data_IF_010117977510
#
_entry.id   IF_010117977510
#
_cell.length_a   1.000
_cell.length_b   1.000
_cell.length_c   1.000
_cell.angle_alpha   90.00
_cell.angle_beta   90.00
_cell.angle_gamma   90.00
#
_symmetry.space_group_name_H-M   'P 1'
#
loop_
_entity.id
_entity.type
_entity.pdbx_description
1 polymer ?
#
# COMPACT_ATOMS: atom_id res chain seq x y z
N UNK A 1 -13.20 14.05 -21.20
CA UNK A 1 -14.09 14.41 -19.92
C UNK A 1 -13.20 15.73 -19.37
N UNK A 2 -14.67 16.51 -18.75
CA UNK A 2 -14.09 17.42 -17.96
C UNK A 2 -13.65 17.51 -16.51
N UNK A 3 -12.89 18.30 -16.09
CA UNK A 3 -12.56 18.31 -14.66
C UNK A 3 -14.12 18.99 -13.91
N UNK A 4 -14.40 17.93 -12.91
CA UNK A 4 -15.07 18.68 -11.79
C UNK A 4 -14.55 19.79 -11.07
N UNK A 5 -15.34 20.59 -10.14
CA UNK A 5 -15.04 21.41 -9.19
C UNK A 5 -13.61 20.55 -7.81
N UNK A 6 -14.40 19.15 -8.00
CA UNK A 6 -14.19 18.25 -6.82
C UNK A 6 -12.05 17.89 -7.34
N UNK A 7 -12.07 17.63 -8.57
CA UNK A 7 -11.29 17.64 -9.75
C UNK A 7 -9.99 18.37 -9.74
N UNK A 8 -10.43 19.70 -9.68
CA UNK A 8 -9.63 21.18 -9.69
C UNK A 8 -8.95 21.22 -8.36
N UNK A 9 -9.99 20.89 -7.20
CA UNK A 9 -9.42 20.97 -5.74
C UNK A 9 -8.10 20.61 -5.92
N UNK A 10 -8.64 18.74 -5.78
CA UNK A 10 -7.32 17.66 -5.86
C UNK A 10 -6.52 18.01 -6.57
N UNK A 11 -6.42 18.15 -8.00
CA UNK A 11 -4.85 18.72 -8.79
C UNK A 11 -4.33 19.76 -8.32
N UNK A 12 -4.94 20.62 -7.39
CA UNK A 12 -4.29 21.62 -6.54
C UNK A 12 -2.22 20.73 -5.78
N UNK A 13 -2.83 19.87 -5.40
CA UNK A 13 -1.82 18.86 -4.32
C UNK A 13 -1.37 18.41 -5.44
N UNK A 14 -0.09 18.30 -5.37
CA UNK A 14 1.29 18.23 -5.83
C UNK A 14 1.96 16.70 -5.43
N UNK A 15 1.63 15.91 -4.35
CA UNK A 15 1.99 15.30 -3.37
C UNK A 15 1.60 14.02 -3.91
N UNK A 16 2.18 12.82 -3.96
CA UNK A 16 1.89 11.38 -4.28
C UNK A 16 0.92 10.39 -3.33
N UNK A 17 -0.16 10.36 -3.76
CA UNK A 17 -1.92 9.94 -3.49
C UNK A 17 -2.98 9.11 -4.13
N UNK A 18 -3.67 8.76 -3.73
CA UNK A 18 -4.60 8.27 -4.47
C UNK A 18 -5.68 8.36 -4.07
N UNK A 19 -7.03 8.43 -5.16
CA UNK A 19 -8.32 9.06 -4.91
C UNK A 19 -9.28 7.63 -5.36
N UNK A 20 -9.97 7.95 -4.29
CA UNK A 20 -11.58 6.97 -4.31
C UNK A 20 -12.75 8.27 -4.94
N UNK A 21 -13.52 7.22 -5.67
CA UNK A 21 -14.41 8.20 -6.33
C UNK A 21 -15.99 6.82 -5.84
N UNK A 22 -16.53 7.44 -5.26
CA UNK A 22 -17.75 6.45 -4.17
C UNK A 22 -18.73 6.09 -5.29
N UNK A 23 -19.35 7.43 -6.10
CA UNK A 23 -20.42 6.74 -6.86
C UNK A 23 -19.57 6.04 -8.80
N UNK A 24 -18.54 6.33 -8.67
CA UNK A 24 -17.55 5.85 -9.74
C UNK A 24 -16.92 4.20 -9.33
N UNK A 25 -17.03 3.82 -8.00
CA UNK A 25 -16.67 2.70 -7.55
C UNK A 25 -15.77 2.06 -8.17
N UNK A 26 -15.13 0.64 -8.88
CA UNK A 26 -13.99 0.04 -9.06
C UNK A 26 -13.91 0.21 -10.68
N UNK A 27 -14.65 1.00 -11.34
CA UNK A 27 -14.95 0.83 -12.80
C UNK A 27 -15.36 1.69 -13.64
N UNK A 28 -15.38 2.90 -13.03
CA UNK A 28 -15.20 4.36 -13.75
C UNK A 28 -13.79 4.77 -14.24
N UNK A 29 -14.12 5.24 -15.93
CA UNK A 29 -12.69 5.55 -16.21
C UNK A 29 -12.26 6.71 -15.81
N UNK A 30 -12.92 7.87 -15.59
CA UNK A 30 -13.09 9.14 -15.32
C UNK A 30 -12.39 9.79 -14.38
N UNK A 31 -12.64 9.15 -12.85
CA UNK A 31 -11.38 9.48 -12.05
C UNK A 31 -10.14 9.17 -12.44
N UNK A 32 -9.79 7.76 -12.95
CA UNK A 32 -8.53 7.64 -13.35
C UNK A 32 -7.94 8.34 -14.84
N UNK A 33 -8.80 9.29 -15.09
CA UNK A 33 -8.44 9.75 -16.28
C UNK A 33 -7.47 10.77 -15.36
N UNK A 34 -7.87 12.03 -14.35
CA UNK A 34 -8.04 13.11 -13.97
C UNK A 34 -6.40 12.11 -12.78
N UNK A 35 -6.85 11.61 -12.40
CA UNK A 35 -6.09 10.97 -11.02
C UNK A 35 -5.26 9.92 -10.72
N UNK A 36 -4.69 9.48 -9.88
CA UNK A 36 -4.16 7.94 -9.26
C UNK A 36 -5.44 7.47 -8.80
N UNK A 37 -6.05 6.71 -9.43
CA UNK A 37 -7.17 5.91 -8.75
C UNK A 37 -7.26 5.03 -8.01
N UNK A 38 -7.90 4.37 -7.39
CA UNK A 38 -7.72 2.87 -6.73
C UNK A 38 -8.36 2.00 -7.28
N UNK A 39 -9.47 2.90 -8.15
CA UNK A 39 -11.06 2.13 -9.30
C UNK A 39 -10.09 2.39 -10.77
N UNK A 40 -10.86 2.17 -11.84
CA UNK A 40 -11.05 2.40 -12.89
C UNK A 40 -11.16 1.19 -13.51
N UNK A 41 -11.51 1.62 -15.15
CA UNK A 41 -11.99 0.58 -16.20
C UNK A 41 -10.52 -0.02 -16.00
N UNK A 42 -10.54 -1.14 -15.87
CA UNK A 42 -9.29 -2.43 -16.75
C UNK A 42 -9.74 -3.48 -17.37
N UNK A 43 -9.56 -3.95 -18.75
CA UNK A 43 -9.55 -5.67 -19.16
C UNK A 43 -8.83 -6.51 -18.16
N UNK A 44 -7.57 -6.13 -17.59
CA UNK A 44 -6.66 -7.34 -17.03
C UNK A 44 -6.54 -6.55 -15.42
N UNK A 45 -7.98 -6.31 -14.64
CA UNK A 45 -7.57 -6.35 -13.46
C UNK A 45 -7.40 -6.97 -12.67
N UNK A 46 -6.25 -6.60 -11.44
CA UNK A 46 -5.54 -8.31 -10.59
C UNK A 46 -6.28 -8.55 -9.45
N UNK A 47 -6.85 -9.91 -9.66
CA UNK A 47 -8.07 -10.60 -8.91
C UNK A 47 -8.04 -10.25 -7.29
N UNK A 48 -6.73 -9.46 -6.61
CA UNK A 48 -6.59 -9.18 -5.41
C UNK A 48 -7.15 -7.95 -5.10
N UNK A 49 -7.08 -7.04 -5.93
CA UNK A 49 -7.67 -5.69 -5.77
C UNK A 49 -9.27 -5.65 -6.08
N UNK A 50 -9.76 -6.65 -6.83
CA UNK A 50 -11.27 -6.75 -7.07
C UNK A 50 -11.77 -6.82 -5.97
N UNK A 51 -10.92 -8.75 -5.24
CA UNK A 51 -11.41 -9.12 -4.15
C UNK A 51 -11.56 -8.14 -2.81
N UNK A 52 -10.09 -7.21 -2.55
CA UNK A 52 -10.36 -6.30 -1.40
C UNK A 52 -11.44 -5.09 -1.76
N UNK A 53 -11.69 -5.16 -2.89
CA UNK A 53 -12.93 -4.03 -2.72
C UNK A 53 -14.23 -4.76 -2.73
N UNK A 54 -14.51 -5.95 -3.12
CA UNK A 54 -15.63 -6.78 -2.96
C UNK A 54 -15.92 -7.05 -0.57
N UNK A 55 -14.91 -7.25 -0.75
CA UNK A 55 -14.91 -7.56 0.97
C UNK A 55 -13.82 -6.62 1.85
N UNK A 56 -14.13 -5.55 1.90
CA UNK A 56 -13.81 -4.53 2.64
C UNK A 56 -13.66 -3.07 1.86
N UNK A 57 -13.76 -2.34 0.83
CA UNK A 57 -13.95 -1.09 0.24
C UNK A 57 -15.81 -0.75 -0.01
N UNK A 58 -16.23 -2.03 -0.31
CA UNK A 58 -17.46 -2.13 -0.77
C UNK A 58 -18.76 -2.36 0.44
N UNK A 59 -17.57 -2.29 1.89
CA UNK A 59 -18.17 -2.22 3.32
C UNK A 59 -17.92 -1.36 4.17
N UNK A 60 -17.56 -0.04 3.53
CA UNK A 60 -16.64 1.26 3.96
C UNK A 60 -15.36 0.66 5.15
N UNK A 61 -14.92 -0.29 5.04
CA UNK A 61 -13.59 -0.36 5.48
C UNK A 61 -12.57 0.66 5.00
N UNK A 62 -12.67 1.86 6.30
CA UNK A 62 -11.91 3.07 6.05
C UNK A 62 -10.27 2.44 6.47
N UNK A 63 -10.41 1.77 7.03
CA UNK A 63 -8.81 1.49 7.48
C UNK A 63 -7.87 1.04 6.16
N UNK A 64 -9.06 0.43 5.25
CA UNK A 64 -8.26 -0.14 3.98
C UNK A 64 -8.08 0.84 3.23
N UNK A 65 -8.64 2.20 2.90
CA UNK A 65 -8.88 2.99 2.24
C UNK A 65 -7.08 3.96 2.59
N UNK A 66 -7.25 4.01 3.69
CA UNK A 66 -6.20 4.48 4.77
C UNK A 66 -4.72 3.96 4.46
N UNK A 67 -4.49 2.80 4.32
CA UNK A 67 -3.55 1.92 3.89
C UNK A 67 -3.38 1.72 2.37
N UNK A 68 -4.20 1.75 1.45
CA UNK A 68 -4.12 2.36 0.21
C UNK A 68 -3.70 3.50 -0.19
N UNK A 69 -3.20 5.00 0.73
CA UNK A 69 -3.00 5.86 0.81
C UNK A 69 -4.25 7.22 0.24
N UNK A 70 -5.27 6.61 0.25
CA UNK A 70 -6.30 7.33 -0.60
C UNK A 70 -6.78 8.73 0.21
N UNK A 71 -5.68 9.70 -0.07
CA UNK A 71 -5.91 10.82 0.46
C UNK A 71 -6.99 12.03 0.37
N UNK A 72 -8.12 11.89 -1.00
CA UNK A 72 -9.28 12.44 -1.18
C UNK A 72 -10.34 11.30 -1.62
N UNK A 73 -11.26 11.20 -1.67
CA UNK A 73 -12.57 10.80 -1.43
C UNK A 73 -13.58 11.48 -2.28
N UNK A 74 -14.08 10.87 -3.77
CA UNK A 74 -14.94 12.33 -4.26
C UNK A 74 -16.11 11.49 -4.09
N UNK A 75 -17.28 12.44 -3.39
CA UNK A 75 -18.52 12.57 -3.12
C UNK A 75 -19.75 13.25 -3.92
N UNK A 76 -20.91 13.03 -3.97
CA UNK A 76 -21.47 13.76 -4.60
C UNK A 76 -23.00 13.78 -3.63
N UNK A 77 -22.64 15.37 -3.47
CA UNK A 77 -24.54 15.96 -2.82
C UNK A 77 -25.53 15.28 -3.42
N UNK A 78 -26.63 15.54 -3.01
CA UNK A 78 -28.15 15.46 -3.37
C UNK A 78 -28.75 16.19 -4.73
N UNK A 79 -27.60 16.95 -5.24
CA UNK A 79 -28.10 17.65 -6.82
C UNK A 79 -26.88 17.12 -7.72
N UNK A 80 -26.62 16.32 -6.84
CA UNK A 80 -25.51 15.52 -8.20
C UNK A 80 -23.71 16.46 -7.98
N UNK A 81 -23.28 17.22 -7.50
CA UNK A 81 -22.28 18.14 -7.53
C UNK A 81 -21.33 17.15 -6.82
N UNK A 82 -20.07 16.80 -7.45
CA UNK A 82 -19.15 16.49 -6.58
C UNK A 82 -17.74 17.56 -6.14
N UNK A 83 -17.66 16.67 -4.81
CA UNK A 83 -17.03 17.50 -3.73
C UNK A 83 -16.09 16.76 -3.65
N UNK A 84 -14.42 17.20 -3.12
CA UNK A 84 -13.26 16.57 -2.55
C UNK A 84 -13.43 16.35 -1.01
N UNK A 85 -13.30 15.25 -0.60
CA UNK A 85 -13.53 15.32 0.87
C UNK A 85 -11.93 14.42 1.08
N UNK A 86 -11.21 15.60 2.12
CA UNK A 86 -9.75 14.91 2.76
C UNK A 86 -10.05 14.31 3.59
N UNK A 87 -9.45 12.86 3.45
CA UNK A 87 -9.17 11.81 4.13
C UNK A 87 -7.66 12.10 5.05
N UNK A 88 -7.23 12.94 6.24
CA UNK A 88 -6.55 12.79 7.34
C UNK A 88 -5.91 11.61 7.89
N UNK A 89 -6.39 10.58 7.80
CA UNK A 89 -6.23 9.14 8.13
C UNK A 89 -5.44 8.18 7.30
N UNK A 90 -5.41 8.92 5.55
CA UNK A 90 -4.87 8.44 4.96
C UNK A 90 -2.83 8.31 5.36
N UNK A 91 -2.65 6.62 5.28
CA UNK A 91 -1.31 6.01 5.97
C UNK A 91 -0.20 7.14 5.10
N UNK A 92 0.24 7.28 3.76
CA UNK A 92 1.07 7.74 3.36
C UNK A 92 1.64 6.73 2.17
N UNK A 93 2.71 7.59 1.80
CA UNK A 93 3.37 6.32 0.87
C UNK A 93 3.91 4.72 1.64
N UNK A 94 4.30 5.18 2.62
CA UNK A 94 4.82 4.18 3.40
C UNK A 94 5.31 4.66 4.98
N UNK A 95 5.22 3.81 5.86
CA UNK A 95 5.01 4.11 7.25
C UNK A 95 5.81 2.54 7.76
N UNK A 96 6.33 2.75 9.19
CA UNK A 96 6.72 2.29 10.04
C UNK A 96 5.65 1.40 11.32
N UNK A 97 4.98 -0.10 11.30
CA UNK A 97 4.78 -0.61 11.95
C UNK A 97 4.87 -0.90 13.19
N UNK A 98 4.59 -1.54 14.46
CA UNK A 98 4.57 -1.57 15.38
C UNK A 98 4.26 -3.42 15.74
N UNK A 99 3.21 -3.87 14.98
CA UNK A 99 3.17 -5.40 15.06
C UNK A 99 2.63 -6.06 13.87
N UNK A 100 3.42 -7.15 13.52
CA UNK A 100 2.57 -8.15 12.48
C UNK A 100 1.93 -9.28 13.07
N UNK A 101 0.66 -9.47 12.49
CA UNK A 101 0.06 -11.04 12.89
C UNK A 101 0.35 -12.09 11.54
N UNK A 102 0.73 -13.18 12.11
CA UNK A 102 0.42 -14.17 11.17
C UNK A 102 -0.70 -14.41 10.93
N UNK A 103 -1.22 -14.94 9.87
CA UNK A 103 -2.61 -16.12 9.53
C UNK A 103 -2.40 -16.80 8.86
N UNK A 104 -2.98 -18.08 8.91
CA UNK A 104 -2.50 -18.95 7.92
C UNK A 104 -3.05 -19.13 6.41
N UNK A 105 -3.99 -18.51 6.42
CA UNK A 105 -4.41 -18.41 5.28
C UNK A 105 -5.16 -17.11 4.12
N UNK A 106 -4.57 -17.06 2.97
CA UNK A 106 -5.19 -16.07 2.43
C UNK A 106 -6.65 -14.79 2.77
N UNK A 107 -7.38 -16.47 3.00
CA UNK A 107 -9.11 -15.42 3.55
C UNK A 107 -8.95 -15.07 4.92
N UNK A 108 -8.11 -15.61 5.93
CA UNK A 108 -7.68 -15.40 7.31
C UNK A 108 -7.02 -13.87 7.38
N UNK A 109 -6.17 -13.73 6.55
CA UNK A 109 -5.46 -12.20 5.75
C UNK A 109 -6.84 -11.57 5.77
N UNK A 110 -7.32 -11.72 4.65
CA UNK A 110 -9.04 -10.61 4.45
C UNK A 110 -9.64 -10.26 5.44
N UNK A 111 -9.82 -11.71 6.42
CA UNK A 111 -11.06 -11.17 7.40
C UNK A 111 -9.81 -10.16 8.89
N UNK A 112 -9.12 -10.22 8.59
CA UNK A 112 -7.80 -10.21 9.90
C UNK A 112 -7.64 -8.13 9.47
N UNK A 113 -8.57 -7.72 7.96
CA UNK A 113 -8.80 -6.30 7.60
C UNK A 113 -9.59 -5.93 8.43
N UNK A 114 -11.25 -6.48 8.77
CA UNK A 114 -12.02 -6.02 8.79
C UNK A 114 -12.16 -5.29 10.68
N UNK A 115 -10.60 -5.26 11.07
CA UNK A 115 -10.56 -4.87 12.27
C UNK A 115 -8.97 -4.10 12.93
N UNK A 116 -8.33 -3.88 11.96
CA UNK A 116 -6.77 -3.86 11.73
C UNK A 116 -6.49 -2.63 11.43
N UNK A 117 -5.70 -2.14 12.54
CA UNK A 117 -5.15 -1.00 13.05
C UNK A 117 -4.04 -0.52 12.04
N UNK A 118 -4.47 -0.53 10.61
CA UNK A 118 -3.63 -0.42 9.69
C UNK A 118 -2.38 0.74 9.57
N UNK A 119 -2.38 1.40 10.25
CA UNK A 119 -1.18 2.35 10.95
C UNK A 119 -0.19 2.14 11.95
N UNK A 120 -0.36 0.82 12.35
CA UNK A 120 0.11 0.53 13.64
C UNK A 120 0.40 -1.00 13.43
N UNK A 121 -0.36 -2.16 12.22
CA UNK A 121 0.02 -3.11 12.71
C UNK A 121 -0.05 -3.75 11.18
N UNK A 122 0.24 -4.88 10.75
CA UNK A 122 0.77 -5.53 9.36
C UNK A 122 -0.18 -7.25 10.02
N UNK A 123 -0.67 -7.82 8.66
CA UNK A 123 -1.07 -8.94 8.83
C UNK A 123 -0.46 -9.57 7.61
N UNK A 124 0.23 -10.79 7.67
CA UNK A 124 0.90 -11.38 6.89
C UNK A 124 0.34 -12.75 6.50
N UNK A 125 -0.10 -13.54 5.77
CA UNK A 125 -0.69 -15.18 5.57
C UNK A 125 0.83 -16.13 5.35
N UNK A 126 0.85 -17.10 5.88
CA UNK A 126 1.82 -18.11 5.73
C UNK A 126 1.97 -19.02 4.69
N UNK A 127 0.42 -18.44 3.82
CA UNK A 127 0.48 -19.12 2.62
C UNK A 127 1.42 -18.70 1.53
N UNK A 128 1.11 -16.99 1.34
CA UNK A 128 1.46 -15.97 0.78
C UNK A 128 3.01 -16.29 1.19
N UNK A 129 3.18 -16.45 1.82
CA UNK A 129 4.90 -16.03 2.57
C UNK A 129 5.93 -17.68 1.95
N UNK A 130 5.41 -19.05 2.09
CA UNK A 130 5.69 -19.96 1.80
C UNK A 130 5.99 -20.06 0.47
N UNK A 131 5.38 -19.96 -0.57
CA UNK A 131 5.19 -19.76 -1.73
C UNK A 131 6.51 -18.91 -2.28
N UNK A 132 6.41 -17.84 -1.44
CA UNK A 132 7.87 -16.64 -2.07
C UNK A 132 8.84 -17.36 -1.90
N UNK A 133 9.30 -18.28 -0.66
CA UNK A 133 10.29 -18.95 0.23
C UNK A 133 11.23 -20.35 -1.01
N UNK A 134 9.94 -20.86 -1.87
CA UNK A 134 9.89 -21.83 -3.18
C UNK A 134 11.03 -21.09 -4.00
N UNK A 135 10.52 -19.84 -4.40
CA UNK A 135 11.19 -19.25 -5.67
C UNK A 135 12.86 -18.60 -5.34
N UNK A 136 13.17 -18.50 -4.39
CA UNK A 136 14.14 -17.75 -3.57
C UNK A 136 15.67 -18.56 -2.83
N UNK A 137 14.78 -20.04 -2.81
CA UNK A 137 15.97 -21.04 -2.48
C UNK A 137 16.49 -20.58 -0.81
N UNK A 138 15.98 -19.47 -0.47
CA UNK A 138 15.96 -18.86 0.74
C UNK A 138 14.77 -18.78 1.70
N UNK A 139 14.70 -18.72 2.90
CA UNK A 139 13.48 -19.20 3.59
C UNK A 139 13.15 -17.88 4.40
N UNK A 140 12.50 -16.95 3.57
CA UNK A 140 12.70 -15.21 4.28
C UNK A 140 11.69 -15.08 5.11
N UNK A 141 11.03 -16.19 5.64
CA UNK A 141 10.27 -16.06 7.11
C UNK A 141 11.26 -16.51 8.13
N UNK A 142 12.07 -17.40 7.60
CA UNK A 142 13.57 -17.77 8.78
C UNK A 142 14.15 -16.05 8.92
N UNK A 143 13.65 -15.64 8.37
CA UNK A 143 14.61 -14.26 8.88
C UNK A 143 13.54 -13.17 9.62
N UNK A 144 12.01 -12.95 9.11
CA UNK A 144 11.63 -12.32 10.11
C UNK A 144 11.17 -12.88 11.52
N UNK A 145 12.24 -12.95 12.67
CA UNK A 145 11.80 -13.26 13.68
C UNK A 145 11.19 -12.62 14.57
N UNK A 146 11.19 -11.37 14.55
CA UNK A 146 10.53 -10.09 15.53
C UNK A 146 9.17 -10.08 14.63
N UNK A 147 7.88 -9.85 15.45
CA UNK A 147 6.76 -9.72 14.93
C UNK A 147 6.15 -8.34 15.55
N UNK A 148 6.61 -7.84 16.60
CA UNK A 148 6.63 -6.69 17.63
C UNK A 148 8.01 -6.00 17.25
N UNK A 149 8.02 -4.47 16.47
CA UNK A 149 8.49 -3.52 16.56
C UNK A 149 8.63 -2.03 17.00
N UNK A 150 9.79 -1.18 17.47
CA UNK A 150 9.83 -0.43 18.35
C UNK A 150 9.53 1.04 17.09
N UNK A 151 8.97 1.64 17.15
CA UNK A 151 9.73 2.95 16.37
C UNK A 151 9.25 4.17 17.30
N UNK A 152 10.43 4.86 17.09
CA UNK A 152 10.42 6.29 18.10
C UNK A 152 9.75 7.57 17.83
N UNK A 153 9.60 8.48 18.39
CA UNK A 153 9.01 9.25 18.11
C UNK A 153 9.71 10.24 16.53
N UNK A 154 10.54 9.80 15.91
CA UNK A 154 11.31 10.42 14.88
C UNK A 154 11.16 9.62 13.90
N UNK A 155 10.71 8.31 14.35
CA UNK A 155 10.35 7.54 12.88
C UNK A 155 10.06 7.65 12.10
N UNK A 156 10.68 7.98 11.03
CA UNK A 156 9.76 8.40 9.56
C UNK A 156 10.15 7.70 8.47
N UNK A 157 9.36 8.04 6.81
CA UNK A 157 9.99 7.49 5.98
C UNK A 157 9.15 8.24 4.21
N UNK A 158 9.75 8.82 3.90
CA UNK A 158 9.71 9.81 2.91
C UNK A 158 10.04 8.88 1.13
N UNK A 159 8.69 9.65 0.56
CA UNK A 159 8.99 9.17 -0.99
C UNK A 159 9.66 9.83 -1.50
N UNK A 160 11.10 9.43 -2.22
CA UNK A 160 11.87 10.68 -2.81
C UNK A 160 12.15 10.69 -4.38
N UNK A 161 11.17 9.51 -4.87
CA UNK A 161 11.41 9.15 -6.43
C UNK A 161 9.99 8.41 -6.78
N UNK A 162 8.91 8.86 -7.45
CA UNK A 162 8.05 7.59 -7.90
C UNK A 162 7.73 7.47 -9.63
N UNK A 163 8.75 6.67 -10.10
CA UNK A 163 8.94 6.53 -11.46
C UNK A 163 7.93 5.06 -11.62
N UNK A 164 7.03 4.88 -13.01
CA UNK A 164 6.37 3.25 -12.82
C UNK A 164 7.16 1.99 -12.35
N UNK A 165 8.76 2.18 -13.02
CA UNK A 165 9.62 0.89 -12.75
C UNK A 165 10.37 1.44 -11.22
N UNK A 166 10.54 2.64 -10.60
CA UNK A 166 11.82 2.70 -10.02
C UNK A 166 10.59 3.91 -8.90
N UNK A 167 11.30 3.28 -7.65
CA UNK A 167 10.87 4.50 -6.37
C UNK A 167 11.72 4.07 -5.89
N UNK A 168 12.09 5.13 -5.05
CA UNK A 168 13.16 5.36 -3.98
C UNK A 168 12.67 6.07 -2.70
N UNK A 169 13.33 5.79 -1.78
CA UNK A 169 12.85 5.92 -0.29
C UNK A 169 13.57 6.40 0.39
N UNK A 170 13.40 7.72 1.56
CA UNK A 170 14.49 7.68 2.82
C UNK A 170 13.79 7.11 4.20
N UNK A 171 13.74 6.32 4.53
CA UNK A 171 13.82 6.26 5.92
C UNK A 171 14.97 6.53 7.27
N UNK A 172 14.40 6.60 8.48
CA UNK A 172 14.85 6.85 9.65
C UNK A 172 14.06 6.10 10.96
N UNK A 173 15.00 5.55 11.93
CA UNK A 173 14.33 4.87 12.66
C UNK A 173 15.59 4.58 13.61
N UNK A 174 15.31 4.70 15.02
CA UNK A 174 16.40 4.51 16.36
C UNK A 174 16.95 2.70 15.90
N UNK A 175 15.28 2.27 16.01
CA UNK A 175 15.32 0.75 15.82
C UNK A 175 15.09 0.01 14.58
N UNK A 176 15.63 -1.31 14.13
CA UNK A 176 15.08 -1.95 13.21
C UNK A 176 13.88 -1.95 13.59
N UNK A 177 12.72 -1.97 12.17
CA UNK A 177 11.64 -1.64 11.93
C UNK A 177 10.84 -2.29 10.88
N UNK A 178 9.71 -2.62 10.86
CA UNK A 178 8.83 -3.18 9.44
C UNK A 178 8.55 -1.94 8.86
N UNK A 179 8.37 -1.74 7.60
CA UNK A 179 8.06 -0.72 7.27
C UNK A 179 7.29 -1.29 5.83
N UNK A 180 5.44 -0.55 5.94
CA UNK A 180 4.40 -1.09 5.11
C UNK A 180 4.73 -0.11 3.79
N UNK A 181 4.63 -0.22 2.52
CA UNK A 181 4.86 0.36 1.36
C UNK A 181 3.29 0.82 0.68
N UNK A 182 2.27 1.80 0.89
CA UNK A 182 1.26 1.42 -0.14
C UNK A 182 1.12 1.50 -1.61
N UNK A 183 2.10 0.54 -1.97
CA UNK A 183 2.15 -0.36 -3.24
C UNK A 183 2.20 -1.60 -3.69
N UNK A 184 0.84 -1.56 -4.38
CA UNK A 184 0.90 -3.21 -4.85
C UNK A 184 1.96 -4.67 -4.28
N UNK A 185 1.48 -5.16 -3.90
CA UNK A 185 2.56 -6.60 -4.41
C UNK A 185 2.42 -7.17 -5.55
N UNK A 186 3.60 -7.39 -6.21
CA UNK A 186 3.64 -8.19 -7.61
C UNK A 186 5.00 -9.04 -7.15
N UNK A 187 4.71 -10.21 -7.60
CA UNK A 187 6.13 -11.33 -7.11
C UNK A 187 7.08 -11.56 -8.15
N UNK A 188 6.74 -10.87 -9.25
CA UNK A 188 7.12 -11.03 -10.37
C UNK A 188 7.93 -9.95 -10.98
N UNK A 189 9.30 -9.21 -10.77
CA UNK A 189 9.77 -8.77 -11.19
C UNK A 189 10.69 -7.52 -10.69
N UNK A 190 9.48 -7.35 -9.81
CA UNK A 190 10.17 -6.15 -8.26
C UNK A 190 11.24 -6.79 -7.84
N UNK A 191 11.93 -6.16 -7.52
CA UNK A 191 13.48 -6.10 -6.49
C UNK A 191 13.65 -4.82 -5.49
N UNK A 192 13.90 -5.16 -4.47
CA UNK A 192 13.79 -4.31 -3.17
C UNK A 192 15.53 -4.42 -2.85
N UNK A 193 16.16 -2.91 -2.38
CA UNK A 193 17.33 -2.26 -1.97
C UNK A 193 17.14 -2.16 -0.80
N UNK A 194 18.35 -2.04 -0.23
CA UNK A 194 18.67 -1.40 1.17
C UNK A 194 20.55 -0.91 1.24
N UNK A 195 20.40 0.67 1.54
CA UNK A 195 21.75 1.22 0.63
C UNK A 195 22.23 0.25 -0.67
N UNK A 196 21.51 -0.45 -1.39
CA UNK A 196 22.55 -1.85 -2.44
C UNK A 196 22.15 -2.75 -2.19
N UNK A 197 21.85 -3.05 -1.35
CA UNK A 197 22.05 -4.93 -0.84
C UNK A 197 20.32 -5.12 -0.70
N UNK A 198 19.98 -6.30 -1.98
CA UNK A 198 18.80 -7.08 -1.70
C UNK A 198 17.99 -7.09 -0.51
N UNK A 199 17.19 -6.50 -0.80
CA UNK A 199 16.20 -7.06 0.48
C UNK A 199 14.65 -8.25 0.15
N UNK A 200 14.16 -8.98 1.09
CA UNK A 200 13.17 -9.70 0.41
C UNK A 200 12.14 -8.96 0.79
N UNK A 201 11.11 -8.95 -0.05
CA UNK A 201 9.54 -7.93 -0.41
C UNK A 201 9.13 -8.82 0.36
N UNK A 202 7.92 -8.38 1.51
CA UNK A 202 7.06 -9.20 2.01
C UNK A 202 5.60 -9.12 1.96
N UNK A 203 4.73 -9.70 0.62
CA UNK A 203 3.14 -9.55 1.05
C UNK A 203 2.85 -9.39 2.07
N UNK A 204 1.92 -8.10 2.32
CA UNK A 204 1.49 -7.67 3.55
C UNK A 204 0.28 -6.98 3.44
N UNK A 205 -0.71 -6.82 4.38
CA UNK A 205 -2.08 -6.61 4.18
C UNK A 205 -2.51 -7.07 3.12
N UNK A 206 -2.89 -8.39 2.45
CA UNK A 206 -3.46 -9.02 1.20
C UNK A 206 -2.44 -8.15 0.27
N UNK A 207 -2.55 -7.14 0.00
CA UNK A 207 -1.93 -6.39 -1.50
C UNK A 207 -0.76 -5.62 -1.14
N UNK A 208 -0.47 -5.48 -0.39
CA UNK A 208 1.07 -4.21 0.27
C UNK A 208 2.27 -4.77 0.28
N UNK A 209 3.42 -4.05 -0.23
CA UNK A 209 4.70 -4.50 -0.23
C UNK A 209 5.34 -4.18 1.06
N UNK A 210 5.77 -4.61 1.99
CA UNK A 210 6.64 -4.73 3.05
C UNK A 210 8.19 -5.08 3.39
N UNK A 211 8.52 -4.73 4.17
CA UNK A 211 10.25 -4.56 4.45
C UNK A 211 10.80 -4.09 5.91
N UNK A 212 11.49 -5.57 5.97
CA UNK A 212 12.06 -5.22 7.24
C UNK A 212 13.54 -4.10 7.10
N UNK A 213 13.63 -3.22 7.94
CA UNK A 213 14.90 -1.80 7.47
C UNK A 213 15.22 -1.82 9.07
N UNK A 214 17.01 -2.04 8.94
CA UNK A 214 17.68 -2.02 9.94
C UNK A 214 17.62 -0.49 10.40
N UNK A 215 18.01 -0.42 11.67
CA UNK A 215 18.21 0.35 12.80
C UNK A 215 19.22 2.04 11.78
N UNK A 216 18.53 3.07 11.86
CA UNK A 216 19.46 4.30 11.76
C UNK A 216 18.68 4.50 9.95
N UNK A 217 19.55 5.67 9.51
CA UNK A 217 18.70 6.18 8.62
C UNK A 217 19.36 5.41 6.94
N UNK A 218 18.36 4.90 6.15
CA UNK A 218 18.61 4.13 5.04
C UNK A 218 17.68 4.70 3.68
N UNK A 219 18.37 4.19 2.63
CA UNK A 219 18.08 4.93 1.84
C UNK A 219 17.59 3.31 0.71
N UNK A 220 16.13 3.28 0.67
CA UNK A 220 15.25 2.27 0.17
C UNK A 220 15.02 2.43 -1.23
N UNK A 221 14.96 0.93 -2.20
CA UNK A 221 14.57 1.20 -3.96
C UNK A 221 14.20 0.08 -4.07
N UNK A 222 13.22 0.01 -4.82
CA UNK A 222 12.30 -0.55 -5.50
C UNK A 222 12.85 -0.63 -7.03
N UNK A 223 12.97 -1.21 -7.80
CA UNK A 223 13.24 -1.29 -8.68
C UNK A 223 12.46 -2.28 -9.81
N UNK A 224 11.63 -2.37 -11.24
CA UNK A 224 11.15 -3.09 -11.70
C UNK A 224 11.77 -3.88 -12.71
N UNK A 225 12.65 -4.96 -12.60
CA UNK A 225 13.76 -5.92 -13.47
C UNK A 225 13.15 -7.39 -13.75
N UNK A 226 11.94 -7.68 -14.33
CA UNK A 226 11.46 -8.52 -14.57
C UNK A 226 12.52 -9.86 -15.74
N UNK A 227 12.50 -10.74 -14.77
CA UNK A 227 13.41 -12.08 -15.89
C UNK A 227 12.84 -12.14 -17.51
N UNK A 228 13.44 -12.14 -18.61
CA UNK A 228 12.73 -12.67 -19.65
C UNK A 228 12.83 -14.36 -20.24
#
# INVERSE_FOLDING_TARGET
FQPSTADMQILQDTTHYRVFEVAGNMSNARTSYFHKSIGGYHAAKPRKMQQLFDYQIAKNNVGVLNMLNVKYIIQSNEQGQQFAMNNAFANGNAWFIEKIKFVNSADEEMKALDSLDTKNEGVISKENSEIYLHSLRTNPISKLTNTEFKKDSLASIKLDLYKPNHLKYTSNNSNEGFVVFSEMYYKNGWKATIEGKESPIYNVNYVLRGLQVPAGKHTIEFKFEPEV
#
